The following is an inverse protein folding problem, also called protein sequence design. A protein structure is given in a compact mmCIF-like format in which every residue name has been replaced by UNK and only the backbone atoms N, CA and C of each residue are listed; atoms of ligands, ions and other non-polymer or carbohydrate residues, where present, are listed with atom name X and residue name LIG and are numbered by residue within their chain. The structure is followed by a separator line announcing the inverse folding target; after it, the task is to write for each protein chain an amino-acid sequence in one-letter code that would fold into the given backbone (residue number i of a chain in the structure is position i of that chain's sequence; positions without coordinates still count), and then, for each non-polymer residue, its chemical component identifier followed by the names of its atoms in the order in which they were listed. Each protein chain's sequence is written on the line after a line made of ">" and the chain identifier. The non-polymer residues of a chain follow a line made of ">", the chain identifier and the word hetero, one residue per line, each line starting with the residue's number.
data_IF_834582053217
#
_entry.id   IF_834582053217
#
_cell.length_a   1.000
_cell.length_b   1.000
_cell.length_c   1.000
_cell.angle_alpha   90.00
_cell.angle_beta   90.00
_cell.angle_gamma   90.00
#
_symmetry.space_group_name_H-M   'P 1'
#
loop_
_entity.id
_entity.type
_entity.pdbx_description
1 polymer ?
#
# COMPACT_ATOMS: atom_id res chain seq x y z
N UNK A 1 15.13 16.56 3.52
CA UNK A 1 14.38 15.60 3.82
C UNK A 1 14.99 14.57 3.28
N UNK A 2 16.06 13.97 2.14
CA UNK A 2 16.84 13.23 2.24
C UNK A 2 17.71 12.73 3.53
N UNK A 3 18.86 14.05 3.53
CA UNK A 3 19.83 13.98 4.44
C UNK A 3 18.82 14.05 6.16
N UNK A 4 18.00 14.44 6.34
CA UNK A 4 17.42 14.34 7.38
C UNK A 4 16.45 12.60 7.71
N UNK A 5 16.95 12.01 6.80
CA UNK A 5 16.47 10.55 6.75
C UNK A 5 17.50 10.13 6.61
N UNK A 6 18.63 10.13 6.27
CA UNK A 6 19.72 9.24 6.37
C UNK A 6 20.49 9.57 7.97
N UNK A 7 20.05 10.58 8.25
CA UNK A 7 20.83 10.62 9.63
C UNK A 7 19.96 10.46 10.61
N UNK A 8 18.30 9.86 10.45
CA UNK A 8 17.76 9.37 11.63
C UNK A 8 17.64 10.23 12.60
N UNK A 9 17.48 12.06 12.27
CA UNK A 9 17.03 12.93 13.13
C UNK A 9 15.46 12.87 12.92
N UNK A 10 14.42 12.57 12.15
CA UNK A 10 13.33 12.82 12.04
C UNK A 10 12.94 11.29 11.23
N UNK A 11 12.65 10.22 12.04
CA UNK A 11 12.00 8.89 11.59
C UNK A 11 10.76 9.46 10.68
N UNK A 12 10.31 9.68 10.72
CA UNK A 12 8.72 10.45 9.97
C UNK A 12 9.61 11.05 8.89
N UNK A 13 10.70 11.64 8.24
CA UNK A 13 10.53 12.21 6.86
C UNK A 13 10.51 11.13 5.92
N UNK A 14 10.69 9.64 6.22
CA UNK A 14 10.43 8.72 5.71
C UNK A 14 8.99 8.59 4.71
N UNK A 15 8.07 8.98 5.90
CA UNK A 15 6.52 9.04 5.00
C UNK A 15 5.88 9.52 4.33
N UNK A 16 6.52 10.67 3.87
CA UNK A 16 6.41 11.29 2.25
C UNK A 16 5.93 10.53 1.20
N UNK A 17 6.79 10.30 0.63
CA UNK A 17 7.00 8.97 -0.59
C UNK A 17 6.17 8.01 -0.34
N UNK A 18 6.36 7.42 0.35
CA UNK A 18 5.59 5.88 1.06
C UNK A 18 3.97 6.40 0.81
N UNK A 19 3.58 7.24 2.30
CA UNK A 19 2.54 7.65 2.03
C UNK A 19 1.81 8.03 1.13
N UNK A 20 2.50 8.94 -0.05
CA UNK A 20 1.53 9.36 -1.03
C UNK A 20 1.67 8.15 -2.43
N UNK A 21 2.42 7.27 -2.21
CA UNK A 21 2.54 5.96 -3.20
C UNK A 21 1.50 5.15 -2.49
N UNK A 22 0.87 5.00 -0.88
CA UNK A 22 0.04 4.27 -1.07
C UNK A 22 -1.76 5.23 -1.27
N UNK A 23 -1.52 6.23 -0.94
CA UNK A 23 -2.60 7.29 -0.87
C UNK A 23 -2.72 7.17 -2.36
N UNK A 24 -1.84 7.13 -3.38
CA UNK A 24 -2.80 7.29 -4.83
C UNK A 24 -3.19 5.64 -5.07
N UNK A 25 -2.62 4.63 -4.38
CA UNK A 25 -3.13 3.08 -4.75
C UNK A 25 -4.53 3.38 -4.06
N UNK A 26 -4.53 3.58 -2.95
CA UNK A 26 -6.13 3.51 -2.06
C UNK A 26 -6.69 4.44 -2.95
N UNK A 27 -6.51 5.62 -3.39
CA UNK A 27 -7.47 6.63 -4.55
C UNK A 27 -8.09 5.93 -5.76
N UNK A 28 -6.80 4.74 -6.41
CA UNK A 28 -7.43 4.12 -7.36
C UNK A 28 -8.19 3.78 -7.24
N UNK A 29 -7.71 2.59 -6.39
CA UNK A 29 -9.33 1.08 -5.65
C UNK A 29 -10.15 2.24 -5.66
N UNK A 30 -10.23 2.97 -4.70
CA UNK A 30 -12.05 3.93 -4.66
C UNK A 30 -12.30 4.10 -6.11
N UNK A 31 -11.41 4.97 -7.10
CA UNK A 31 -12.08 5.09 -8.55
C UNK A 31 -12.50 3.76 -9.18
N UNK A 32 -11.33 2.70 -9.18
CA UNK A 32 -12.12 1.25 -9.58
C UNK A 32 -13.84 1.13 -8.84
N UNK A 33 -13.71 1.18 -7.88
CA UNK A 33 -15.14 1.12 -7.03
C UNK A 33 -16.25 2.23 -7.63
N UNK A 34 -15.78 3.23 -7.82
CA UNK A 34 -16.67 4.43 -8.44
C UNK A 34 -17.81 3.88 -9.79
N UNK A 35 -16.45 3.08 -10.92
CA UNK A 35 -16.85 3.45 -12.31
C UNK A 35 -17.42 1.80 -12.56
N UNK A 36 -17.13 1.02 -11.68
CA UNK A 36 -17.70 -0.37 -11.51
C UNK A 36 -17.54 -1.33 -12.36
N UNK A 37 -15.99 -0.90 -13.44
CA UNK A 37 -16.52 -2.21 -14.65
C UNK A 37 -15.89 -3.80 -14.33
N UNK A 38 -16.32 -4.39 -15.06
CA UNK A 38 -16.53 -6.09 -14.89
C UNK A 38 -15.07 -6.36 -14.91
N UNK A 39 -14.04 -5.96 -15.53
CA UNK A 39 -12.35 -5.98 -16.08
C UNK A 39 -11.84 -4.98 -15.44
N UNK A 40 -11.89 -4.77 -14.35
CA UNK A 40 -11.30 -3.05 -13.44
C UNK A 40 -12.44 -3.21 -11.61
N UNK A 41 -11.96 -4.63 -11.10
CA UNK A 41 -12.56 -4.84 -10.05
C UNK A 41 -11.54 -4.16 -9.27
N UNK A 42 -11.90 -3.35 -7.88
CA UNK A 42 -11.35 -2.52 -6.51
C UNK A 42 -10.45 -4.04 -6.19
N UNK A 43 -9.52 -3.59 -5.23
CA UNK A 43 -9.00 -4.86 -4.55
C UNK A 43 -9.26 -4.12 -3.25
N UNK A 44 -10.24 -5.01 -2.62
CA UNK A 44 -10.90 -4.63 -1.16
C UNK A 44 -10.37 -6.16 0.01
N UNK A 45 -10.59 -5.76 0.88
CA UNK A 45 -10.64 -6.67 1.86
C UNK A 45 -11.55 -8.22 1.93
N UNK A 46 -10.85 -9.55 1.62
CA UNK A 46 -9.66 -9.82 2.46
C UNK A 46 -8.25 -9.86 1.90
N UNK A 47 -8.32 -9.01 0.69
CA UNK A 47 -7.17 -8.95 0.02
C UNK A 47 -6.57 -8.05 -0.22
N UNK A 48 -5.62 -7.73 0.21
CA UNK A 48 -4.65 -6.47 0.62
C UNK A 48 -3.31 -6.06 -0.52
N UNK A 49 -2.90 -4.39 -1.11
CA UNK A 49 -2.36 -4.34 -1.41
C UNK A 49 -0.69 -4.16 -0.70
N UNK A 50 0.35 -5.27 -1.31
CA UNK A 50 1.60 -4.83 -0.80
C UNK A 50 2.68 -4.42 -1.65
N UNK A 51 3.29 -3.36 -0.81
CA UNK A 51 4.28 -2.47 -1.40
C UNK A 51 5.47 -2.92 -0.94
N UNK A 52 6.64 -3.17 -2.02
CA UNK A 52 7.27 -3.51 -1.41
C UNK A 52 8.64 -3.06 -2.20
N UNK A 53 8.66 -1.76 -1.86
CA UNK A 53 9.69 -0.79 -2.63
C UNK A 53 11.59 -1.07 -2.64
N UNK A 54 11.91 -2.60 -2.47
CA UNK A 54 12.63 -3.23 -2.38
C UNK A 54 12.66 -3.99 -4.24
N UNK A 55 11.53 -4.53 -4.27
CA UNK A 55 11.49 -5.41 -5.65
C UNK A 55 11.17 -4.60 -6.70
N UNK A 56 12.03 -4.56 -7.81
CA UNK A 56 11.06 -4.20 -9.46
C UNK A 56 9.49 -4.22 -9.57
N UNK A 57 9.18 -5.40 -8.77
CA UNK A 57 7.24 -5.51 -9.34
C UNK A 57 7.35 -5.46 -7.66
N UNK A 58 7.41 -3.94 -7.44
CA UNK A 58 7.17 -3.37 -6.33
C UNK A 58 5.45 -3.54 -5.36
N UNK A 59 4.56 -3.52 -6.65
CA UNK A 59 3.37 -3.66 -6.18
C UNK A 59 2.16 -5.41 -6.15
N UNK A 60 2.08 -5.56 -4.98
CA UNK A 60 1.44 -6.55 -5.43
C UNK A 60 0.28 -7.28 -4.98
N UNK A 61 -1.12 -8.19 -5.09
CA UNK A 61 -1.98 -8.36 -4.28
C UNK A 61 -1.62 -9.80 -3.64
N UNK A 62 -2.22 -9.54 -2.24
CA UNK A 62 -1.81 -10.29 -0.97
C UNK A 62 -3.07 -10.98 -0.55
N UNK A 63 -3.39 -12.40 -0.33
CA UNK A 63 -4.46 -12.90 0.16
C UNK A 63 -3.69 -13.04 1.91
N UNK A 64 -4.95 -13.33 2.41
CA UNK A 64 -4.19 -14.06 3.94
C UNK A 64 -4.28 -15.55 3.83
N UNK A 65 -3.29 -15.93 4.32
CA UNK A 65 -3.10 -17.46 4.55
C UNK A 65 -4.17 -18.13 5.23
N UNK A 66 -4.85 -17.37 5.87
CA UNK A 66 -6.22 -18.10 6.87
C UNK A 66 -7.08 -17.79 6.20
N UNK A 67 -7.56 -17.13 5.33
CA UNK A 67 -8.75 -15.87 5.39
C UNK A 67 -8.86 -14.92 6.15
N UNK A 68 -7.75 -14.77 7.44
CA UNK A 68 -8.14 -13.47 7.86
C UNK A 68 -6.43 -12.59 7.83
N UNK A 69 -6.78 -11.27 8.32
CA UNK A 69 -5.35 -10.90 8.59
C UNK A 69 -5.50 -10.19 9.84
N UNK A 70 -3.69 -10.97 11.01
CA UNK A 70 -3.99 -11.15 12.26
C UNK A 70 -3.22 -9.80 12.78
N UNK A 71 -4.03 -8.55 12.72
CA UNK A 71 -3.54 -7.23 12.89
C UNK A 71 -2.79 -7.17 14.71
N UNK A 72 -3.07 -7.87 15.21
CA UNK A 72 -2.82 -8.26 16.86
C UNK A 72 -1.02 -8.32 16.40
N UNK A 73 -0.20 -8.81 15.96
CA UNK A 73 1.05 -9.43 16.21
C UNK A 73 2.19 -8.27 15.32
N UNK A 74 2.13 -7.08 14.69
CA UNK A 74 2.42 -5.86 14.18
C UNK A 74 4.11 -5.31 14.87
#
# INVERSE_FOLDING_TARGET
>A
WANSYVNKDRPWAVLSPVANIVGILASFEAFKCMINRENLQPILSPNLIKINLAYPNMVQVCEPESGSWNYTTL
#
